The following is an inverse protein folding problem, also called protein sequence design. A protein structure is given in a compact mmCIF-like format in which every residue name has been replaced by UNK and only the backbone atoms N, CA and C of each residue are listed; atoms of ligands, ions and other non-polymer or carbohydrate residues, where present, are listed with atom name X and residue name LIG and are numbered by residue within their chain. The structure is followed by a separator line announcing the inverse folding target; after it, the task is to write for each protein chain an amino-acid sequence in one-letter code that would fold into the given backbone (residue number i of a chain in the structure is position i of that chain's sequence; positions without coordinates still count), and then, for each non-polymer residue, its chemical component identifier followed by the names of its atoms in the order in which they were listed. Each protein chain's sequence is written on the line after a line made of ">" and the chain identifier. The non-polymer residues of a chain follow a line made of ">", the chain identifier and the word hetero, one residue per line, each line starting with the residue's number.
data_IF_299753105153
#
_entry.id   IF_299753105153
#
_cell.length_a   1.000
_cell.length_b   1.000
_cell.length_c   1.000
_cell.angle_alpha   90.00
_cell.angle_beta   90.00
_cell.angle_gamma   90.00
#
_symmetry.space_group_name_H-M   'P 1'
#
loop_
_entity.id
_entity.type
_entity.pdbx_description
1 polymer ?
#
# COMPACT_ATOMS: atom_id res chain seq x y z
N UNK A 1 -2.84 -23.13 13.16
CA UNK A 1 -3.53 -23.20 12.07
C UNK A 1 -4.78 -23.39 12.03
N UNK A 2 -5.92 -22.34 12.12
CA UNK A 2 -6.90 -22.37 12.16
C UNK A 2 -7.75 -22.94 10.96
N UNK A 3 -7.45 -23.60 9.97
CA UNK A 3 -8.00 -24.67 9.22
C UNK A 3 -6.50 -25.23 8.11
N UNK A 4 -7.28 -26.91 8.05
CA UNK A 4 -6.18 -27.23 7.19
C UNK A 4 -6.27 -26.95 5.78
N UNK A 5 -7.58 -26.56 5.40
CA UNK A 5 -7.68 -26.19 3.39
C UNK A 5 -7.40 -25.33 2.90
N UNK A 6 -6.53 -25.55 2.15
CA UNK A 6 -6.23 -24.30 1.17
C UNK A 6 -7.31 -23.29 0.43
N UNK A 7 -8.07 -24.22 0.39
CA UNK A 7 -9.15 -23.27 -0.33
C UNK A 7 -10.31 -22.65 0.71
N UNK A 8 -10.27 -22.78 1.47
CA UNK A 8 -10.43 -21.71 3.08
C UNK A 8 -9.65 -20.54 3.07
N UNK A 9 -8.44 -20.67 2.82
CA UNK A 9 -7.25 -20.21 3.30
C UNK A 9 -7.20 -18.93 1.77
N UNK A 10 -7.45 -19.61 0.82
CA UNK A 10 -7.81 -18.86 -0.79
C UNK A 10 -8.91 -17.70 -0.47
N UNK A 11 -9.98 -18.48 -0.32
CA UNK A 11 -11.13 -17.71 -0.09
C UNK A 11 -10.99 -16.42 0.95
N UNK A 12 -10.32 -16.90 2.18
CA UNK A 12 -10.18 -15.46 3.11
C UNK A 12 -9.30 -14.72 2.33
N UNK A 13 -8.43 -14.84 1.56
CA UNK A 13 -7.89 -13.97 0.72
C UNK A 13 -8.35 -13.27 -0.62
N UNK A 14 -9.15 -13.57 -1.06
CA UNK A 14 -10.00 -13.11 -2.09
C UNK A 14 -11.36 -11.84 -1.37
N UNK A 15 -11.68 -12.26 -0.39
CA UNK A 15 -12.62 -11.62 0.20
C UNK A 15 -12.19 -10.64 1.11
N UNK A 16 -11.05 -10.80 1.66
CA UNK A 16 -10.19 -9.76 1.96
C UNK A 16 -9.86 -8.54 1.28
N UNK A 17 -9.01 -9.08 0.11
CA UNK A 17 -8.94 -7.85 -1.00
C UNK A 17 -10.44 -7.15 -1.42
N UNK A 18 -11.68 -8.03 -1.54
CA UNK A 18 -12.73 -7.20 -2.14
C UNK A 18 -13.18 -6.29 -1.03
N UNK A 19 -13.36 -6.59 0.39
CA UNK A 19 -13.50 -5.73 1.34
C UNK A 19 -12.88 -4.67 1.09
N UNK A 20 -11.51 -4.52 1.17
CA UNK A 20 -10.29 -3.64 1.51
C UNK A 20 -10.80 -2.65 0.55
N UNK A 21 -11.11 -3.23 -0.98
CA UNK A 21 -11.23 -2.08 -2.01
C UNK A 21 -13.01 -1.34 -2.06
N UNK A 22 -13.59 -2.21 -0.71
CA UNK A 22 -14.99 -1.50 -0.45
C UNK A 22 -14.82 -0.33 0.00
N UNK A 23 -13.74 -0.82 1.34
CA UNK A 23 -13.55 0.00 2.39
C UNK A 23 -13.31 0.94 1.73
N UNK A 24 -12.03 1.27 1.38
CA UNK A 24 -11.30 2.29 0.22
C UNK A 24 -12.26 3.12 0.00
N UNK A 25 -12.84 2.54 -1.82
CA UNK A 25 -13.92 3.07 -2.22
C UNK A 25 -15.12 3.82 -1.89
N UNK A 26 -15.97 2.83 -0.88
CA UNK A 26 -17.08 3.97 -0.24
C UNK A 26 -16.31 4.98 0.42
N UNK A 27 -15.70 4.51 1.64
CA UNK A 27 -15.09 6.07 2.33
C UNK A 27 -15.01 7.23 1.67
N UNK A 28 -13.82 7.23 0.56
CA UNK A 28 -13.68 8.34 -0.64
C UNK A 28 -14.40 8.79 -1.37
N UNK A 29 -15.59 8.01 -1.48
CA UNK A 29 -16.82 8.52 -1.98
C UNK A 29 -18.00 9.26 -1.31
N UNK A 30 -17.99 8.71 0.19
CA UNK A 30 -18.58 9.66 1.28
C UNK A 30 -17.85 10.40 1.52
N UNK A 31 -16.35 10.74 2.00
CA UNK A 31 -15.65 12.09 2.16
C UNK A 31 -16.09 13.26 0.83
N UNK A 32 -15.88 12.56 -0.32
CA UNK A 32 -15.96 13.58 -1.37
C UNK A 32 -17.35 14.64 -1.10
N UNK A 33 -18.53 13.52 -1.08
CA UNK A 33 -19.79 13.66 -1.04
C UNK A 33 -20.01 14.77 -0.43
N UNK A 34 -19.48 14.55 1.05
CA UNK A 34 -19.97 15.36 2.56
C UNK A 34 -19.46 16.74 2.46
N UNK A 35 -17.99 16.56 2.15
CA UNK A 35 -16.84 17.40 1.52
C UNK A 35 -17.17 18.70 1.14
N UNK A 36 -17.66 18.10 -0.55
CA UNK A 36 -18.40 19.47 -1.54
C UNK A 36 -19.86 19.53 -1.51
N UNK A 37 -20.63 18.35 -1.00
CA UNK A 37 -22.10 19.19 -1.20
C UNK A 37 -22.97 19.81 -0.01
N UNK A 38 -22.34 18.97 1.17
CA UNK A 38 -22.93 19.48 2.62
C UNK A 38 -22.03 20.65 3.42
N UNK A 39 -20.69 20.27 3.04
CA UNK A 39 -19.91 21.76 3.73
C UNK A 39 -19.70 22.68 2.87
N UNK A 40 -19.88 22.12 1.76
CA UNK A 40 -19.02 23.10 0.57
C UNK A 40 -18.00 23.51 0.89
N UNK A 41 -17.19 23.13 1.54
CA UNK A 41 -15.71 23.46 1.24
C UNK A 41 -14.77 23.31 0.04
N UNK A 42 -13.77 24.39 -0.22
CA UNK A 42 -12.81 24.24 -1.01
C UNK A 42 -11.95 22.98 -1.44
N UNK A 43 -11.81 22.65 -2.64
CA UNK A 43 -11.08 21.36 -2.95
C UNK A 43 -9.79 21.15 -2.66
N UNK A 44 -9.09 22.46 -2.59
CA UNK A 44 -7.68 22.19 -1.84
C UNK A 44 -7.75 21.50 -0.62
N UNK A 45 -8.51 21.92 0.46
CA UNK A 45 -8.53 20.80 1.51
C UNK A 45 -9.49 19.40 1.80
N UNK A 46 -9.78 19.08 0.57
CA UNK A 46 -9.75 17.79 0.27
C UNK A 46 -8.56 16.81 -0.09
N UNK A 47 -7.69 17.16 -0.66
CA UNK A 47 -6.61 16.97 -1.35
C UNK A 47 -5.55 16.93 0.12
N UNK A 48 -5.95 18.09 0.66
CA UNK A 48 -5.06 17.91 2.02
C UNK A 48 -5.40 17.13 3.49
N UNK A 49 -6.85 16.88 3.39
CA UNK A 49 -6.77 15.83 4.36
C UNK A 49 -7.05 14.34 3.94
N UNK A 50 -6.73 14.15 2.59
CA UNK A 50 -6.27 13.12 1.49
C UNK A 50 -4.69 12.58 1.76
N UNK A 51 -4.02 13.48 1.98
CA UNK A 51 -2.75 13.42 2.43
C UNK A 51 -2.43 13.00 3.57
N UNK A 52 -2.46 13.43 4.57
CA UNK A 52 -3.08 13.88 5.99
C UNK A 52 -3.50 11.99 6.28
N UNK A 53 -4.42 11.57 5.82
CA UNK A 53 -4.76 10.10 5.76
C UNK A 53 -3.76 9.11 5.53
N UNK A 54 -3.38 9.32 4.07
CA UNK A 54 -2.45 8.45 3.76
C UNK A 54 -0.93 8.87 4.38
N UNK A 55 -0.46 9.38 4.67
CA UNK A 55 0.40 9.90 6.03
C UNK A 55 -0.37 8.86 7.43
N UNK A 56 -1.26 9.05 8.05
CA UNK A 56 -1.75 8.25 8.84
C UNK A 56 -1.54 6.86 8.77
N UNK A 57 -1.68 6.42 7.31
CA UNK A 57 -2.04 5.13 7.39
C UNK A 57 -0.68 4.46 7.59
N UNK A 58 0.40 4.98 6.44
CA UNK A 58 1.81 4.64 6.83
C UNK A 58 2.37 4.43 8.15
N UNK A 59 1.94 5.46 9.03
CA UNK A 59 2.14 5.40 10.46
C UNK A 59 1.54 4.53 11.16
N UNK A 60 0.56 4.37 10.88
CA UNK A 60 -0.30 3.01 11.63
C UNK A 60 0.25 1.67 11.36
N UNK A 61 0.69 1.46 9.85
CA UNK A 61 1.82 0.69 9.62
C UNK A 61 2.80 -0.19 10.17
N UNK A 62 3.84 1.17 10.52
CA UNK A 62 4.87 0.74 11.13
C UNK A 62 4.71 0.46 12.86
N UNK A 63 3.30 0.98 13.29
CA UNK A 63 3.17 1.12 14.93
C UNK A 63 2.63 -0.66 14.63
N UNK A 64 2.14 -1.20 13.59
CA UNK A 64 1.63 -2.59 13.36
C UNK A 64 2.51 -3.50 13.11
N UNK A 65 3.75 -3.02 12.89
CA UNK A 65 4.66 -4.10 12.73
C UNK A 65 5.56 -3.81 13.94
N UNK A 66 5.65 -2.90 15.18
CA UNK A 66 5.57 -2.97 16.21
C UNK A 66 5.14 -3.79 17.35
N UNK A 67 3.81 -3.67 16.90
CA UNK A 67 2.78 -4.27 17.75
C UNK A 67 2.77 -6.27 17.30
N UNK A 68 2.89 -6.72 16.01
CA UNK A 68 3.09 -7.76 15.77
C UNK A 68 4.12 -8.56 16.19
N UNK A 69 5.37 -7.73 16.31
CA UNK A 69 6.97 -8.01 17.24
C UNK A 69 6.88 -8.78 18.24
N UNK A 70 5.67 -7.59 19.33
CA UNK A 70 5.59 -7.67 20.59
C UNK A 70 4.34 -8.97 20.89
N UNK A 71 3.27 -9.23 20.29
CA UNK A 71 2.60 -10.22 20.35
C UNK A 71 2.96 -11.51 19.54
N UNK A 72 3.93 -11.49 19.29
CA UNK A 72 4.53 -12.61 18.47
C UNK A 72 5.63 -13.52 19.38
N UNK A 73 6.42 -12.11 20.19
CA UNK A 73 7.65 -12.70 21.28
C UNK A 73 6.81 -12.97 22.42
N UNK A 74 5.85 -12.12 22.92
CA UNK A 74 5.03 -12.47 24.40
C UNK A 74 4.25 -13.60 24.58
N UNK A 75 3.97 -13.67 23.31
CA UNK A 75 2.66 -14.99 23.87
C UNK A 75 2.67 -16.38 23.13
N UNK A 76 4.08 -16.21 22.45
CA UNK A 76 4.07 -17.73 21.72
C UNK A 76 3.01 -18.52 20.81
N UNK A 77 2.26 -17.20 20.30
CA UNK A 77 1.06 -17.31 19.55
C UNK A 77 1.87 -17.40 17.97
N UNK A 78 2.02 -18.77 17.64
CA UNK A 78 3.05 -18.97 16.42
C UNK A 78 2.16 -18.09 15.28
N UNK A 79 2.34 -18.19 14.05
CA UNK A 79 2.01 -17.79 12.65
C UNK A 79 0.47 -16.95 12.76
N UNK A 80 0.15 -17.54 13.95
CA UNK A 80 -1.57 -16.85 13.59
C UNK A 80 -1.96 -15.34 14.65
N UNK A 81 -1.03 -14.93 15.50
CA UNK A 81 -0.81 -13.61 16.24
C UNK A 81 -1.56 -12.57 15.64
N UNK A 82 -1.06 -12.21 14.09
CA UNK A 82 -1.05 -10.94 13.79
C UNK A 82 -2.53 -11.19 13.66
N UNK A 83 -3.08 -11.87 12.81
CA UNK A 83 -4.42 -12.27 12.76
C UNK A 83 -5.60 -12.12 13.40
N UNK A 84 -5.61 -12.63 15.20
CA UNK A 84 -5.82 -12.64 16.09
C UNK A 84 -5.86 -11.15 16.80
N UNK A 85 -5.08 -10.40 16.80
CA UNK A 85 -4.45 -8.92 16.89
C UNK A 85 -5.78 -8.44 16.08
N UNK A 86 -5.84 -8.38 14.73
CA UNK A 86 -6.54 -7.63 13.74
C UNK A 86 -8.49 -8.09 14.10
N UNK A 87 -8.51 -8.39 14.77
CA UNK A 87 -10.07 -9.20 14.93
C UNK A 87 -10.51 -8.15 15.98
N UNK A 88 -10.42 -7.92 16.97
CA UNK A 88 -11.16 -6.81 18.07
C UNK A 88 -10.70 -5.23 17.47
N UNK A 89 -9.43 -4.95 16.67
CA UNK A 89 -9.27 -3.89 15.89
C UNK A 89 -10.35 -3.51 15.25
N UNK A 90 -10.71 -4.47 14.55
CA UNK A 90 -11.55 -4.58 13.23
C UNK A 90 -13.39 -4.35 13.54
N UNK A 91 -13.45 -4.96 14.79
CA UNK A 91 -14.87 -4.94 15.36
C UNK A 91 -15.16 -3.77 15.74
N UNK A 92 -13.88 -3.05 16.58
CA UNK A 92 -14.23 -1.58 17.21
C UNK A 92 -14.32 -0.54 15.96
N UNK A 93 -13.60 -0.35 14.75
CA UNK A 93 -13.54 0.30 13.83
C UNK A 93 -14.88 -0.02 12.98
N UNK A 94 -15.51 -1.47 13.03
CA UNK A 94 -16.87 -1.08 12.21
C UNK A 94 -17.95 -0.86 13.44
N UNK A 95 -18.13 -0.64 14.66
CA UNK A 95 -18.78 -0.35 15.66
C UNK A 95 -18.62 1.00 15.53
N UNK A 96 -17.95 1.59 15.66
CA UNK A 96 -17.45 2.89 15.60
C UNK A 96 -17.74 3.71 14.07
N UNK A 97 -17.96 3.20 13.18
CA UNK A 97 -18.57 3.39 11.88
C UNK A 97 -19.84 3.44 12.02
N UNK A 98 -20.44 2.32 12.39
CA UNK A 98 -21.78 2.03 12.63
C UNK A 98 -22.52 3.35 13.27
N UNK A 99 -21.55 4.01 14.64
CA UNK A 99 -22.69 5.16 15.20
C UNK A 99 -22.45 6.40 14.66
N UNK A 100 -21.19 6.62 13.94
CA UNK A 100 -20.68 7.66 13.85
C UNK A 100 -20.89 8.33 12.01
N UNK A 101 -21.09 7.24 11.16
CA UNK A 101 -21.35 7.24 9.77
C UNK A 101 -22.79 7.95 9.37
N UNK A 102 -23.15 9.18 9.38
CA UNK A 102 -24.29 9.66 8.80
C UNK A 102 -24.38 9.44 7.66
N UNK A 103 -25.49 8.98 6.91
CA UNK A 103 -25.97 8.69 5.28
C UNK A 103 -26.64 9.94 4.64
N UNK A 104 -26.48 10.86 4.27
CA UNK A 104 -26.88 11.90 3.84
C UNK A 104 -27.18 12.07 1.63
N UNK A 105 -28.06 11.03 1.43
CA UNK A 105 -28.54 10.78 0.66
C UNK A 105 -28.80 11.31 -0.67
N UNK A 106 -28.40 12.26 -1.69
CA UNK A 106 -28.91 12.81 -2.20
C UNK A 106 -30.02 12.89 -3.13
N UNK A 107 -31.50 13.02 -2.68
CA UNK A 107 -32.94 12.28 -3.47
C UNK A 107 -33.08 12.41 -4.65
N UNK A 108 -31.94 13.21 -5.44
CA UNK A 108 -32.42 12.85 -6.86
C UNK A 108 -31.86 11.82 -7.64
N UNK A 109 -31.28 11.47 -7.07
CA UNK A 109 -30.13 9.97 -7.50
C UNK A 109 -31.25 8.73 -8.17
N UNK A 110 -31.97 8.79 -9.25
CA UNK A 110 -32.53 7.30 -9.47
C UNK A 110 -31.97 6.06 -9.40
N UNK A 111 -32.23 5.38 -8.33
CA UNK A 111 -31.84 4.37 -8.05
C UNK A 111 -31.22 3.00 -9.08
N UNK A 112 -32.05 2.46 -9.90
CA UNK A 112 -31.67 1.14 -10.50
C UNK A 112 -31.60 1.67 -12.02
N UNK A 113 -31.12 2.44 -12.66
CA UNK A 113 -30.60 2.81 -14.34
C UNK A 113 -29.43 3.26 -14.38
N UNK A 114 -28.53 3.79 -13.42
CA UNK A 114 -27.72 4.67 -13.24
C UNK A 114 -26.45 3.70 -12.83
N UNK A 115 -26.63 2.91 -12.27
CA UNK A 115 -25.86 2.05 -11.93
C UNK A 115 -24.75 0.96 -12.41
N UNK A 116 -25.41 0.31 -13.76
CA UNK A 116 -24.80 -0.16 -14.64
C UNK A 116 -24.24 0.41 -15.69
N UNK A 117 -25.06 1.14 -16.16
CA UNK A 117 -24.83 2.37 -17.40
C UNK A 117 -23.54 3.47 -16.89
N UNK A 118 -23.44 3.91 -15.91
CA UNK A 118 -22.24 4.68 -14.99
C UNK A 118 -20.96 3.94 -14.98
N UNK A 119 -21.46 2.44 -14.22
CA UNK A 119 -20.13 2.27 -14.49
C UNK A 119 -19.43 1.80 -15.68
N UNK A 120 -20.13 1.51 -16.87
CA UNK A 120 -19.79 1.05 -17.97
C UNK A 120 -19.00 2.22 -19.12
N UNK A 121 -19.79 3.58 -18.79
CA UNK A 121 -19.76 4.94 -18.89
C UNK A 121 -18.12 5.26 -18.53
N UNK A 122 -18.13 4.86 -17.16
CA UNK A 122 -16.74 5.31 -16.45
C UNK A 122 -15.52 4.39 -16.44
N UNK A 123 -15.77 3.00 -17.17
CA UNK A 123 -14.77 2.35 -17.68
C UNK A 123 -14.47 2.68 -18.94
N UNK A 124 -15.86 3.23 -20.04
CA UNK A 124 -15.05 3.39 -21.55
C UNK A 124 -14.31 4.82 -21.14
N UNK A 125 -14.52 5.52 -20.32
CA UNK A 125 -13.84 6.88 -20.39
C UNK A 125 -12.50 6.72 -20.23
N UNK A 126 -11.89 5.50 -18.78
CA UNK A 126 -10.94 5.24 -18.84
C UNK A 126 -10.25 4.98 -19.69
N UNK A 127 -10.63 4.29 -20.48
CA UNK A 127 -9.76 3.53 -21.71
C UNK A 127 -10.28 4.46 -23.02
N UNK A 128 -10.73 5.40 -23.04
CA UNK A 128 -10.49 6.38 -24.17
C UNK A 128 -9.91 7.65 -24.33
N UNK A 129 -9.53 7.29 -22.64
CA UNK A 129 -8.24 8.52 -22.84
C UNK A 129 -6.98 8.43 -22.34
N UNK A 130 -5.87 7.82 -23.52
CA UNK A 130 -4.66 7.38 -23.47
C UNK A 130 -3.67 7.82 -22.11
N UNK A 131 -4.16 9.35 -21.94
CA UNK A 131 -3.34 9.73 -20.10
C UNK A 131 -3.35 8.91 -18.79
N UNK A 132 -4.54 8.70 -18.90
CA UNK A 132 -5.64 7.69 -18.09
C UNK A 132 -4.88 6.28 -17.79
N UNK A 133 -5.19 5.60 -19.20
CA UNK A 133 -4.64 4.77 -19.09
C UNK A 133 -3.40 3.98 -19.49
N UNK A 134 -2.16 5.24 -19.33
CA UNK A 134 -0.91 4.65 -19.36
C UNK A 134 -0.74 4.39 -17.90
N UNK A 135 -1.12 5.45 -17.12
CA UNK A 135 -1.22 6.09 -15.80
C UNK A 135 -1.59 4.62 -14.94
N UNK A 136 -2.87 4.08 -15.92
CA UNK A 136 -3.36 2.70 -14.87
C UNK A 136 -2.13 1.60 -15.05
N UNK A 137 -1.87 1.55 -16.34
CA UNK A 137 -0.84 0.64 -16.73
C UNK A 137 0.59 0.39 -15.75
N UNK A 138 1.30 2.16 -15.91
CA UNK A 138 2.14 1.97 -15.42
C UNK A 138 1.98 1.88 -13.30
N UNK A 139 0.87 2.42 -12.90
CA UNK A 139 0.66 2.11 -11.37
C UNK A 139 0.62 0.06 -11.08
N UNK A 140 -0.17 -0.48 -12.06
CA UNK A 140 -0.43 -2.02 -12.04
C UNK A 140 0.34 -2.35 -11.98
N UNK A 141 1.80 -2.28 -12.70
CA UNK A 141 3.20 -2.67 -13.20
C UNK A 141 3.84 -2.26 -12.05
N UNK A 142 3.76 -1.58 -11.40
CA UNK A 142 4.31 -0.84 -9.93
C UNK A 142 3.81 -1.78 -8.81
N UNK A 143 2.39 -1.99 -8.94
CA UNK A 143 1.95 -2.39 -7.50
C UNK A 143 2.00 -4.37 -7.72
N UNK A 144 2.30 -4.35 -9.15
CA UNK A 144 2.83 -5.57 -9.36
C UNK A 144 4.17 -6.25 -8.76
N UNK A 145 4.94 -5.37 -9.07
CA UNK A 145 6.64 -5.41 -8.39
C UNK A 145 6.52 -5.67 -7.20
N UNK A 146 5.56 -4.73 -6.10
CA UNK A 146 6.04 -4.22 -5.33
C UNK A 146 5.20 -5.71 -4.41
N UNK A 147 4.08 -6.12 -5.03
CA UNK A 147 3.58 -7.35 -4.17
C UNK A 147 4.36 -8.62 -4.30
N UNK A 148 5.31 -8.75 -5.23
CA UNK A 148 6.52 -9.46 -5.75
C UNK A 148 7.59 -9.49 -4.90
N UNK A 149 8.09 -8.63 -4.44
CA UNK A 149 8.67 -8.34 -3.32
C UNK A 149 8.43 -8.27 -2.09
N UNK A 150 6.90 -8.00 -1.52
CA UNK A 150 6.43 -8.68 -0.44
C UNK A 150 6.33 -10.08 -0.34
N UNK A 151 6.20 -11.00 -1.35
CA UNK A 151 5.89 -11.97 -1.43
C UNK A 151 7.71 -12.91 -1.09
N UNK A 152 8.30 -12.44 -1.83
CA UNK A 152 10.46 -12.92 -1.77
C UNK A 152 10.81 -12.60 -0.70
N UNK A 153 10.40 -11.60 0.16
CA UNK A 153 11.47 -11.15 1.22
C UNK A 153 11.52 -12.30 2.56
N UNK A 154 10.22 -12.48 2.64
CA UNK A 154 10.28 -13.53 3.84
C UNK A 154 10.47 -14.95 3.59
N UNK A 155 10.79 -15.53 2.51
CA UNK A 155 11.72 -16.89 2.52
C UNK A 155 12.81 -16.43 2.14
N UNK A 156 13.45 -15.51 1.92
CA UNK A 156 15.42 -15.17 2.00
C UNK A 156 15.22 -14.78 3.15
N UNK A 157 14.81 -14.10 4.09
CA UNK A 157 15.03 -13.65 5.29
C UNK A 157 15.08 -15.22 6.27
N UNK A 158 14.50 -15.97 6.04
CA UNK A 158 13.87 -16.80 6.68
C UNK A 158 15.04 -18.09 7.57
N UNK A 159 15.80 -17.67 6.64
CA UNK A 159 17.26 -18.74 6.72
C UNK A 159 18.15 -17.51 7.82
N UNK A 160 18.14 -16.40 8.20
CA UNK A 160 18.49 -15.48 9.57
C UNK A 160 17.67 -16.16 10.56
N UNK A 161 16.74 -16.44 10.64
CA UNK A 161 15.35 -16.15 11.30
C UNK A 161 15.37 -14.61 12.17
N UNK A 162 15.37 -13.66 11.15
CA UNK A 162 14.81 -12.11 12.22
C UNK A 162 13.36 -12.12 13.16
N UNK A 163 13.22 -11.28 13.77
CA UNK A 163 11.86 -10.61 14.15
C UNK A 163 11.57 -10.56 12.76
N UNK A 164 10.01 -10.99 12.05
CA UNK A 164 9.84 -10.49 11.03
C UNK A 164 9.00 -8.80 10.76
N UNK A 165 8.44 -8.57 12.35
CA UNK A 165 7.62 -7.35 12.35
C UNK A 165 8.57 -6.22 12.54
N UNK A 166 9.99 -6.50 12.91
CA UNK A 166 10.95 -5.35 13.25
C UNK A 166 11.10 -5.08 11.41
N UNK A 167 11.51 -6.16 10.54
CA UNK A 167 11.89 -5.76 9.60
C UNK A 167 11.25 -5.09 8.74
N UNK A 168 9.66 -5.46 8.93
CA UNK A 168 8.51 -4.79 8.47
C UNK A 168 8.41 -3.11 8.66
N UNK A 169 8.57 -3.05 9.57
CA UNK A 169 8.62 -2.12 10.43
C UNK A 169 9.52 -0.99 9.53
N UNK A 170 10.98 -1.64 9.43
CA UNK A 170 12.06 -0.76 9.14
C UNK A 170 12.11 -0.29 7.42
N UNK A 171 11.16 -1.18 6.96
CA UNK A 171 10.59 -1.02 5.45
C UNK A 171 9.44 -0.19 5.44
N UNK A 172 8.82 0.32 6.27
CA UNK A 172 7.48 1.40 6.01
C UNK A 172 8.34 2.58 6.53
N UNK A 173 9.18 2.64 7.72
CA UNK A 173 9.93 3.68 7.96
C UNK A 173 10.70 4.36 6.45
N UNK A 174 11.21 3.26 6.07
CA UNK A 174 12.34 3.53 4.72
C UNK A 174 11.59 4.46 3.91
N UNK A 175 9.72 3.95 3.29
CA UNK A 175 8.79 4.74 2.05
C UNK A 175 8.08 5.79 3.09
N UNK A 176 7.81 5.88 4.19
CA UNK A 176 7.96 7.75 4.82
C UNK A 176 8.83 8.35 4.42
N UNK A 177 10.29 7.66 4.91
CA UNK A 177 10.78 8.98 4.80
C UNK A 177 11.56 9.40 3.12
N UNK A 178 11.42 8.49 2.34
CA UNK A 178 11.19 8.56 1.25
C UNK A 178 10.33 9.70 0.42
N UNK A 179 8.58 9.41 1.20
CA UNK A 179 7.69 10.27 0.74
C UNK A 179 7.80 11.58 1.04
N UNK A 180 9.15 11.99 2.38
CA UNK A 180 9.33 13.41 3.14
C UNK A 180 10.25 14.07 1.78
N UNK A 181 11.14 13.18 1.64
CA UNK A 181 12.26 13.54 0.76
C UNK A 181 11.95 13.89 -0.50
N UNK A 182 11.28 13.54 -1.50
CA UNK A 182 10.23 13.70 -2.68
C UNK A 182 9.51 14.84 -2.05
N UNK A 183 8.79 14.98 -1.04
CA UNK A 183 8.52 16.14 -0.52
C UNK A 183 9.07 17.73 -0.62
N UNK A 184 10.05 17.59 -0.11
CA UNK A 184 11.19 18.57 0.21
C UNK A 184 11.49 18.52 -1.33
N UNK A 185 11.80 17.73 -2.37
CA UNK A 185 12.82 17.53 -3.47
C UNK A 185 11.85 18.38 -4.41
N UNK A 186 10.48 18.52 -4.32
CA UNK A 186 9.46 19.27 -5.24
C UNK A 186 9.70 20.57 -5.00
N UNK A 187 9.90 20.95 -4.04
CA UNK A 187 10.28 22.86 -4.15
C UNK A 187 11.39 23.13 -4.34
N UNK A 188 12.58 22.24 -5.21
CA UNK A 188 13.76 21.92 -5.62
C UNK A 188 13.34 22.02 -7.30
N UNK A 189 13.39 22.55 -7.77
CA UNK A 189 12.50 22.54 -9.63
C UNK A 189 13.69 22.19 -10.79
N UNK A 190 15.31 21.91 -9.97
CA UNK A 190 16.50 22.03 -11.29
C UNK A 190 17.01 20.47 -10.82
N UNK A 191 17.30 19.72 -10.03
CA UNK A 191 17.64 18.48 -10.15
C UNK A 191 17.81 17.08 -10.47
N UNK A 192 16.67 17.23 -11.33
CA UNK A 192 15.88 15.77 -11.71
C UNK A 192 16.20 15.18 -12.40
N UNK A 193 17.33 15.47 -13.61
CA UNK A 193 17.92 14.57 -14.27
C UNK A 193 19.19 13.57 -13.78
N UNK A 194 19.77 14.12 -13.18
CA UNK A 194 21.04 13.70 -12.82
C UNK A 194 21.11 12.63 -11.19
N UNK A 195 20.18 13.40 -10.34
CA UNK A 195 19.81 12.16 -9.16
C UNK A 195 19.64 10.73 -9.56
N UNK A 196 18.87 10.67 -10.73
CA UNK A 196 18.38 10.13 -11.25
C UNK A 196 19.23 8.77 -12.19
N UNK A 197 19.92 9.44 -12.54
CA UNK A 197 21.23 8.85 -12.93
C UNK A 197 22.22 8.24 -12.05
N UNK A 198 22.62 9.29 -11.45
CA UNK A 198 23.25 8.92 -10.44
C UNK A 198 23.14 7.77 -8.95
N UNK A 199 21.80 7.50 -8.80
CA UNK A 199 21.21 6.21 -8.57
C UNK A 199 21.55 5.30 -9.38
N UNK A 200 21.26 5.03 -10.46
CA UNK A 200 21.36 4.41 -11.32
C UNK A 200 22.35 3.99 -11.49
N UNK A 201 23.58 4.91 -11.65
CA UNK A 201 25.14 4.51 -12.11
C UNK A 201 25.74 3.74 -11.07
N UNK A 202 25.44 4.41 -9.92
CA UNK A 202 26.14 4.08 -8.67
C UNK A 202 25.71 2.28 -8.32
N UNK A 203 24.59 2.34 -8.23
CA UNK A 203 23.74 0.94 -8.23
C UNK A 203 24.19 -0.20 -9.67
N UNK A 204 24.23 0.53 -10.81
CA UNK A 204 25.39 -0.40 -12.19
C UNK A 204 26.49 -0.72 -11.47
N UNK A 205 27.08 0.11 -10.79
CA UNK A 205 28.41 -0.10 -10.39
C UNK A 205 28.97 -1.31 -9.30
N UNK A 206 27.88 -1.10 -8.04
CA UNK A 206 27.30 -2.13 -7.17
C UNK A 206 27.18 -3.52 -7.81
N UNK A 207 26.35 -3.63 -8.38
CA UNK A 207 26.08 -4.84 -9.66
C UNK A 207 26.99 -5.69 -10.23
N UNK A 208 27.40 -4.70 -10.47
CA UNK A 208 28.95 -5.11 -11.27
C UNK A 208 30.11 -5.66 -10.45
N UNK A 209 30.09 -4.88 -9.04
CA UNK A 209 31.26 -5.22 -8.13
C UNK A 209 30.69 -6.90 -7.81
N UNK A 210 29.13 -7.24 -7.36
CA UNK A 210 28.62 -8.23 -7.04
C UNK A 210 29.01 -9.51 -7.92
N UNK A 211 28.72 -9.21 -9.43
CA UNK A 211 29.08 -10.12 -10.44
C UNK A 211 30.39 -10.71 -10.62
N UNK A 212 31.42 -9.73 -9.19
CA UNK A 212 32.92 -10.25 -9.92
C UNK A 212 33.40 -10.83 -8.58
N UNK A 213 32.54 -11.49 -7.44
CA UNK A 213 32.65 -11.98 -6.64
C UNK A 213 32.73 -13.81 -6.50
N UNK A 214 33.51 -14.47 -6.90
CA UNK A 214 33.70 -15.97 -7.33
C UNK A 214 33.09 -16.86 -6.11
N UNK A 215 32.73 -15.91 -4.46
CA UNK A 215 32.97 -16.87 -3.60
C UNK A 215 31.21 -17.25 -2.90
N UNK A 216 30.39 -16.40 -3.88
CA UNK A 216 28.90 -16.54 -3.06
C UNK A 216 27.91 -16.94 -3.66
N UNK A 217 27.70 -18.46 -3.58
CA UNK A 217 26.32 -18.82 -5.21
C UNK A 217 25.16 -19.04 -4.35
N UNK A 218 24.95 -18.60 -2.94
CA UNK A 218 23.78 -18.37 -2.45
C UNK A 218 22.44 -17.70 -2.19
N UNK A 219 23.05 -16.46 -2.44
CA UNK A 219 22.13 -15.03 -2.18
C UNK A 219 21.74 -14.52 -3.78
N UNK A 220 21.49 -14.94 -4.81
CA UNK A 220 21.24 -13.84 -5.80
C UNK A 220 19.93 -13.28 -6.15
N UNK A 221 19.14 -13.32 -4.89
CA UNK A 221 17.60 -13.19 -4.74
C UNK A 221 17.58 -11.93 -3.88
N UNK A 222 18.31 -11.31 -2.73
CA UNK A 222 18.95 -10.01 -2.54
C UNK A 222 19.21 -9.37 -2.66
N UNK A 223 19.80 -9.29 -4.12
CA UNK A 223 20.71 -7.82 -4.26
C UNK A 223 18.97 -7.27 -5.55
N UNK A 224 18.33 -8.40 -6.16
CA UNK A 224 16.75 -8.35 -6.35
C UNK A 224 15.82 -7.70 -5.52
N UNK A 225 16.01 -8.27 -4.45
CA UNK A 225 15.01 -7.33 -3.53
C UNK A 225 15.15 -5.49 -3.09
N UNK A 226 16.65 -5.78 -2.97
CA UNK A 226 16.79 -4.64 -2.56
C UNK A 226 16.47 -3.54 -3.72
N UNK A 227 17.05 -4.14 -5.02
CA UNK A 227 16.45 -3.71 -6.15
C UNK A 227 14.86 -3.03 -6.35
N UNK A 228 13.94 -4.25 -6.36
CA UNK A 228 12.43 -3.56 -5.67
C UNK A 228 12.08 -2.59 -4.76
N UNK A 229 12.99 -2.98 -3.82
CA UNK A 229 12.91 -1.88 -2.40
C UNK A 229 12.98 -0.84 -2.32
N UNK A 230 14.24 -0.12 -3.38
CA UNK A 230 14.63 0.82 -3.74
C UNK A 230 14.09 2.00 -5.05
N UNK A 231 13.56 0.81 -5.89
CA UNK A 231 12.64 1.20 -7.06
C UNK A 231 11.24 1.48 -6.57
N UNK A 232 10.67 0.51 -5.10
CA UNK A 232 9.39 0.98 -5.08
C UNK A 232 9.04 2.11 -3.67
N UNK A 233 10.39 2.53 -2.89
CA UNK A 233 10.67 3.34 -2.40
C UNK A 233 10.61 4.85 -2.72
N UNK A 234 11.23 5.39 -3.97
CA UNK A 234 11.45 6.32 -4.97
C UNK A 234 9.84 6.65 -5.57
N UNK A 235 9.53 5.68 -6.44
CA UNK A 235 7.55 5.46 -6.88
C UNK A 235 6.13 5.36 -6.35
N UNK A 236 6.70 5.67 -4.77
CA UNK A 236 5.72 5.75 -3.72
C UNK A 236 5.61 7.28 -3.82
N UNK A 237 5.08 7.87 -5.01
CA UNK A 237 4.85 9.28 -5.51
C UNK A 237 4.59 9.92 -6.72
#
# INVERSE_FOLDING_TARGET
>A
KFSPDFYTLLYGRVFGGIATSILFSGFESWYVNEHLHFYMFPVEWLNFTFARATFGSGLFAIVSGFIAHIFADTLDFGAISPFAVAVPFLMGTSVYIFFKWDEHYDPKANKSTLLSSSMFSSLKFLFSDPCLFTLGIVQSIYEGIMYTFIFAWTPVLEVLSPPLGLVFSCFMISLMIGSKVYLLHHDFKIFYSRVYVICDSVYIYFFNCYHNCPNFICSGQLPILIHQFVFCSIFIL
#
